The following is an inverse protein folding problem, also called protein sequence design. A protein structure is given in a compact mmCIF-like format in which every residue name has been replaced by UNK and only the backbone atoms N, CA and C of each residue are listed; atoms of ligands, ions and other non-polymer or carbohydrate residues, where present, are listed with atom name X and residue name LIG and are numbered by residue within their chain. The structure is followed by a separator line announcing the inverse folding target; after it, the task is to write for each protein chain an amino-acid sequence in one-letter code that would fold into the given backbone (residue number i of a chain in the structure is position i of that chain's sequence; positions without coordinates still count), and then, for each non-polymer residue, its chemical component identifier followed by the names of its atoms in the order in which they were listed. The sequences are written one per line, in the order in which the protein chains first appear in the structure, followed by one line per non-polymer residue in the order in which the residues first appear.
data_IF_647145996579
#
_entry.id   IF_647145996579
#
_cell.length_a   1.000
_cell.length_b   1.000
_cell.length_c   1.000
_cell.angle_alpha   90.00
_cell.angle_beta   90.00
_cell.angle_gamma   90.00
#
_symmetry.space_group_name_H-M   'P 1'
#
loop_
_entity.id
_entity.type
_entity.pdbx_description
1 polymer ?
#
# COMPACT_ATOMS: atom_id res chain seq x y z
N UNK A 1 11.38 -17.01 23.13
CA UNK A 1 11.00 -16.33 21.63
C UNK A 1 10.02 -15.37 22.10
N UNK A 2 9.77 -14.54 22.33
CA UNK A 2 8.65 -12.85 22.46
C UNK A 2 7.55 -13.17 21.41
N UNK A 3 6.78 -12.78 22.14
CA UNK A 3 5.19 -12.98 21.17
C UNK A 3 5.41 -11.09 20.80
N UNK A 4 6.48 -10.67 19.32
CA UNK A 4 6.32 -9.92 18.73
C UNK A 4 4.92 -9.76 18.80
N UNK A 5 4.22 -8.51 18.98
CA UNK A 5 2.80 -8.02 18.86
C UNK A 5 2.72 -8.08 17.03
N UNK A 6 1.29 -8.03 16.66
CA UNK A 6 1.64 -7.32 15.23
C UNK A 6 1.52 -6.02 15.34
N UNK A 7 1.80 -5.24 16.05
CA UNK A 7 2.02 -4.01 16.17
C UNK A 7 3.74 -3.20 16.15
N UNK A 8 4.49 -4.61 17.17
CA UNK A 8 5.84 -4.28 16.99
C UNK A 8 6.38 -4.68 15.58
N UNK A 9 6.25 -5.61 15.15
CA UNK A 9 6.30 -6.20 13.46
C UNK A 9 6.33 -4.98 12.61
N UNK A 10 5.16 -3.76 12.62
CA UNK A 10 4.92 -3.28 12.07
C UNK A 10 5.53 -2.02 12.35
N UNK A 11 5.95 -1.64 13.82
CA UNK A 11 6.46 -0.65 13.90
C UNK A 11 8.22 -1.08 13.56
N UNK A 12 8.91 -2.39 13.18
CA UNK A 12 10.00 -2.65 13.21
C UNK A 12 10.22 -2.40 11.71
N UNK A 13 9.47 -2.25 11.27
CA UNK A 13 9.12 -2.03 9.21
C UNK A 13 8.60 -0.74 9.17
N UNK A 14 8.51 0.16 10.06
CA UNK A 14 8.28 1.71 10.06
C UNK A 14 7.20 1.58 9.39
N UNK A 15 5.98 1.07 9.56
CA UNK A 15 4.71 0.87 8.35
C UNK A 15 3.64 0.86 9.43
N UNK A 16 2.07 1.44 8.76
CA UNK A 16 1.14 1.85 9.22
C UNK A 16 0.01 1.07 8.64
N UNK A 17 -1.04 0.46 9.30
CA UNK A 17 -2.55 0.95 8.46
C UNK A 17 -2.83 2.39 8.89
N UNK A 18 -3.63 2.69 8.24
CA UNK A 18 -4.05 4.08 8.29
C UNK A 18 -5.53 3.67 8.45
N UNK A 19 -6.33 2.79 7.68
CA UNK A 19 -7.51 2.77 7.32
C UNK A 19 -7.68 1.40 7.04
N UNK A 20 -9.37 1.21 7.58
CA UNK A 20 -9.86 -0.32 7.09
C UNK A 20 -11.14 -0.12 6.86
N UNK A 21 -11.27 -0.41 5.18
CA UNK A 21 -12.73 -0.58 4.65
C UNK A 21 -13.31 -1.55 4.41
N UNK A 22 -14.56 -1.76 4.99
CA UNK A 22 -15.11 -3.18 4.58
C UNK A 22 -15.74 -3.35 3.47
N UNK A 23 -15.61 -3.84 2.95
CA UNK A 23 -16.36 -4.10 1.52
C UNK A 23 -17.75 -4.65 1.26
N UNK A 24 -18.32 -4.91 2.55
CA UNK A 24 -19.50 -5.18 2.80
C UNK A 24 -20.56 -3.90 3.51
N UNK A 25 -19.45 -3.00 3.76
CA UNK A 25 -20.28 -1.65 3.78
C UNK A 25 -20.87 -0.45 2.66
N UNK A 26 -20.75 -1.38 1.58
CA UNK A 26 -20.56 -0.52 0.41
C UNK A 26 -22.21 0.19 0.09
N UNK A 27 -23.38 -0.77 0.74
CA UNK A 27 -24.35 -0.55 0.69
C UNK A 27 -25.14 -0.28 -0.79
N UNK A 28 -25.44 0.97 -0.42
CA UNK A 28 -26.07 1.90 -1.95
C UNK A 28 -25.42 1.74 -2.46
N UNK A 29 -24.92 1.48 -4.23
CA UNK A 29 -24.34 1.52 -4.95
C UNK A 29 -24.55 3.18 -6.21
N UNK A 30 -25.54 3.54 -5.80
CA UNK A 30 -25.79 5.16 -6.41
C UNK A 30 -25.18 5.92 -5.79
N UNK A 31 -25.10 6.19 -4.42
CA UNK A 31 -24.46 6.90 -3.39
C UNK A 31 -23.04 5.94 -2.77
N UNK A 32 -22.06 5.35 -3.26
CA UNK A 32 -21.27 4.89 -2.07
C UNK A 32 -20.98 5.78 -1.38
N UNK A 33 -20.28 4.82 -0.14
CA UNK A 33 -19.44 5.47 0.68
C UNK A 33 -18.09 6.42 0.21
N UNK A 34 -17.80 7.85 1.03
CA UNK A 34 -16.99 8.60 0.77
C UNK A 34 -15.88 8.31 0.31
N UNK A 35 -14.97 7.37 1.12
CA UNK A 35 -13.83 6.35 1.08
C UNK A 35 -13.40 5.43 -0.32
N UNK A 36 -14.60 5.25 -1.02
CA UNK A 36 -14.75 4.52 -2.05
C UNK A 36 -14.26 5.58 -3.10
N UNK A 37 -14.90 6.60 -3.04
CA UNK A 37 -14.52 7.97 -3.77
C UNK A 37 -13.79 8.02 -3.94
N UNK A 38 -13.01 8.49 -2.53
CA UNK A 38 -11.50 8.73 -2.32
C UNK A 38 -10.43 7.76 -3.21
N UNK A 39 -11.35 6.74 -2.85
CA UNK A 39 -10.14 5.30 -3.48
C UNK A 39 -10.31 5.51 -4.92
N UNK A 40 -11.40 5.93 -6.12
CA UNK A 40 -12.11 5.64 -6.46
C UNK A 40 -10.76 6.99 -7.71
N UNK A 41 -10.47 8.46 -6.86
CA UNK A 41 -10.03 9.79 -7.34
C UNK A 41 -8.69 9.50 -7.08
N UNK A 42 -8.06 8.19 -6.10
CA UNK A 42 -6.52 8.33 -5.83
C UNK A 42 -6.22 6.77 -7.41
N UNK A 43 -7.21 6.54 -7.71
CA UNK A 43 -6.18 5.22 -8.72
C UNK A 43 -6.57 5.82 -10.39
N UNK A 44 -5.42 6.56 -10.12
CA UNK A 44 -5.12 6.72 -11.66
C UNK A 44 -3.72 5.84 -12.40
N UNK A 45 -3.53 4.83 -11.83
CA UNK A 45 -2.64 3.86 -12.00
C UNK A 45 -2.89 2.69 -11.84
N UNK A 46 -2.92 2.12 -13.63
CA UNK A 46 -3.45 0.95 -14.13
C UNK A 46 -2.58 0.15 -13.98
N UNK A 47 -1.36 0.03 -13.16
CA UNK A 47 -0.21 -0.70 -12.53
C UNK A 47 -1.10 -1.07 -10.86
N UNK A 48 -1.68 -0.56 -10.47
CA UNK A 48 -1.75 -0.70 -9.25
C UNK A 48 -2.57 -1.96 -8.49
N UNK A 49 -1.67 -2.58 -7.77
CA UNK A 49 -1.40 -3.79 -7.49
C UNK A 49 -3.09 -4.41 -7.13
N UNK A 50 -3.58 -3.08 -6.85
CA UNK A 50 -5.17 -3.38 -6.42
C UNK A 50 -5.84 -3.96 -7.37
N UNK A 51 -5.48 -3.23 -8.68
CA UNK A 51 -6.34 -3.96 -10.01
C UNK A 51 -5.77 -5.31 -10.17
N UNK A 52 -4.72 -6.05 -10.14
CA UNK A 52 -4.50 -7.64 -9.77
C UNK A 52 -5.10 -8.06 -9.02
N UNK A 53 -5.61 -7.99 -8.06
CA UNK A 53 -6.27 -8.64 -6.83
C UNK A 53 -7.72 -8.17 -7.02
N UNK A 54 -8.30 -7.02 -7.77
CA UNK A 54 -9.83 -6.56 -7.87
C UNK A 54 -9.79 -6.60 -9.28
N UNK A 55 -9.53 -7.43 -10.48
CA UNK A 55 -9.39 -7.24 -11.85
C UNK A 55 -10.25 -6.75 -12.93
N UNK A 56 -12.17 -6.75 -11.98
CA UNK A 56 -13.18 -5.62 -11.94
C UNK A 56 -13.47 -4.42 -12.04
N UNK A 57 -11.97 -4.07 -10.85
CA UNK A 57 -12.18 -2.81 -11.15
C UNK A 57 -11.60 -1.58 -12.20
N UNK A 58 -10.43 -2.73 -12.90
CA UNK A 58 -9.70 -1.99 -13.66
C UNK A 58 -10.66 -1.86 -15.15
N UNK A 59 -12.04 -3.30 -15.15
CA UNK A 59 -12.42 -3.09 -16.17
C UNK A 59 -13.59 -2.09 -16.34
N UNK A 60 -14.03 -0.98 -14.97
CA UNK A 60 -14.66 -0.26 -14.94
C UNK A 60 -13.59 0.96 -14.42
N UNK A 61 -12.50 1.09 -14.94
CA UNK A 61 -12.06 2.60 -14.93
C UNK A 61 -12.90 3.54 -15.56
N UNK A 62 -14.20 4.09 -15.48
CA UNK A 62 -15.08 4.94 -15.64
C UNK A 62 -15.25 6.26 -15.37
N UNK A 63 -15.78 7.41 -15.40
CA UNK A 63 -15.64 8.47 -15.01
C UNK A 63 -17.02 8.23 -13.66
N UNK A 64 -17.27 7.33 -13.19
CA UNK A 64 -18.31 7.43 -12.53
C UNK A 64 -17.83 6.37 -10.88
N UNK A 65 -17.59 6.49 -10.29
CA UNK A 65 -17.33 5.56 -9.01
C UNK A 65 -18.77 4.35 -8.20
N UNK A 66 -19.96 4.66 -9.23
CA UNK A 66 -20.84 4.17 -9.07
C UNK A 66 -21.04 2.78 -9.49
N UNK A 67 -20.19 2.89 -10.66
CA UNK A 67 -20.08 1.30 -11.18
C UNK A 67 -18.74 0.43 -10.59
N UNK A 68 -17.85 1.24 -9.80
CA UNK A 68 -16.97 0.49 -9.06
C UNK A 68 -17.29 -0.21 -8.11
N UNK A 69 -18.55 0.82 -6.90
CA UNK A 69 -19.66 0.11 -6.08
C UNK A 69 -20.28 -1.22 -6.63
N UNK A 70 -20.92 -0.93 -7.95
CA UNK A 70 -22.06 -1.78 -8.69
C UNK A 70 -20.98 -3.29 -9.08
N UNK A 71 -19.40 -3.17 -9.43
CA UNK A 71 -19.32 -3.84 -9.81
C UNK A 71 -18.50 -5.09 -8.85
N UNK A 72 -17.83 -4.48 -7.45
CA UNK A 72 -17.78 -5.14 -5.98
C UNK A 72 -18.91 -5.95 -5.67
N UNK A 73 -20.14 -5.66 -5.25
CA UNK A 73 -21.24 -5.73 -4.98
C UNK A 73 -21.81 -6.70 -5.41
N UNK A 74 -21.76 -6.61 -7.27
CA UNK A 74 -22.00 -7.96 -8.58
C UNK A 74 -20.98 -9.45 -8.21
N UNK A 75 -19.94 -8.87 -8.05
CA UNK A 75 -19.15 -10.01 -7.65
C UNK A 75 -19.04 -10.44 -6.46
N UNK A 76 -20.08 -10.10 -5.67
CA UNK A 76 -19.94 -10.77 -4.32
C UNK A 76 -18.90 -10.63 -3.07
N UNK A 77 -18.43 -10.02 -3.51
CA UNK A 77 -17.22 -8.91 -2.83
C UNK A 77 -17.06 -9.00 -1.35
N UNK A 78 -15.81 -9.59 -0.79
CA UNK A 78 -16.46 -9.81 0.85
C UNK A 78 -14.57 -9.25 1.17
N UNK A 79 -14.48 -8.92 2.39
CA UNK A 79 -13.05 -8.88 2.90
C UNK A 79 -12.93 -7.21 2.93
N UNK A 80 -12.03 -6.38 2.60
CA UNK A 80 -11.72 -5.15 3.15
C UNK A 80 -10.70 -4.23 2.13
N UNK A 81 -10.80 -3.27 1.64
CA UNK A 81 -9.66 -2.44 1.30
C UNK A 81 -8.61 -1.71 2.55
N UNK A 82 -7.68 -1.79 2.14
CA UNK A 82 -6.28 -1.16 3.78
C UNK A 82 -5.75 -0.12 2.85
N UNK A 83 -5.85 0.96 3.59
CA UNK A 83 -5.25 2.12 3.65
C UNK A 83 -3.95 1.85 4.32
N UNK A 84 -2.41 1.84 3.51
CA UNK A 84 -1.12 1.64 4.30
C UNK A 84 -0.49 2.90 4.03
N UNK A 85 0.49 2.91 4.90
CA UNK A 85 1.93 3.75 4.85
C UNK A 85 3.28 2.88 5.46
N UNK A 86 4.24 3.40 4.37
CA UNK A 86 5.49 3.06 4.64
C UNK A 86 6.41 4.20 4.83
N UNK A 87 7.08 4.05 5.68
CA UNK A 87 8.15 4.87 5.89
C UNK A 87 9.65 4.63 4.63
N UNK A 88 9.56 5.81 3.81
CA UNK A 88 10.96 5.70 2.86
C UNK A 88 12.43 5.55 3.49
N UNK A 89 12.92 4.43 3.71
CA UNK A 89 14.14 4.60 3.79
C UNK A 89 15.47 5.05 2.98
N UNK A 90 16.05 6.29 3.21
CA UNK A 90 17.38 6.55 2.64
C UNK A 90 18.14 5.74 2.84
N UNK A 91 18.73 5.16 1.98
CA UNK A 91 20.18 4.09 2.37
C UNK A 91 21.22 5.07 2.28
N UNK A 92 21.99 5.24 2.92
CA UNK A 92 23.90 6.16 2.71
C UNK A 92 24.32 4.84 1.80
N UNK A 93 25.65 5.85 0.85
CA UNK A 93 26.17 5.00 -0.05
C UNK A 93 26.98 3.98 0.48
N UNK A 94 27.68 3.13 -0.54
CA UNK A 94 28.17 1.59 -0.24
C UNK A 94 29.24 1.82 0.86
N UNK A 95 29.58 1.08 1.66
CA UNK A 95 28.83 0.35 2.21
C UNK A 95 27.07 0.46 2.75
N UNK A 96 26.31 -0.22 2.21
CA UNK A 96 24.99 -0.08 3.05
C UNK A 96 24.91 -0.83 3.74
N UNK A 97 24.71 -0.48 5.59
CA UNK A 97 24.90 -0.55 6.60
C UNK A 97 24.08 -0.11 7.40
N UNK A 98 23.71 1.37 7.04
CA UNK A 98 22.44 2.54 7.65
C UNK A 98 21.54 2.65 6.82
N UNK A 99 20.83 3.55 7.52
CA UNK A 99 19.88 4.41 6.76
C UNK A 99 19.20 5.42 7.30
N UNK A 100 18.34 6.29 6.77
CA UNK A 100 17.54 7.09 7.61
C UNK A 100 16.06 7.07 7.25
N UNK A 101 14.97 7.14 8.06
CA UNK A 101 13.58 7.02 7.83
C UNK A 101 13.13 8.51 8.22
N UNK A 102 11.75 8.91 8.11
CA UNK A 102 10.79 9.83 8.96
C UNK A 102 9.03 9.35 8.15
N UNK A 103 8.61 9.44 9.35
CA UNK A 103 7.32 10.06 8.54
C UNK A 103 6.72 11.07 7.91
N UNK A 104 7.72 11.82 7.64
CA UNK A 104 7.59 12.99 6.68
C UNK A 104 7.92 12.59 5.36
N UNK A 105 8.85 11.31 4.98
CA UNK A 105 8.87 10.39 3.89
C UNK A 105 8.06 9.29 4.08
N UNK A 106 6.91 9.04 3.40
CA UNK A 106 6.38 7.97 3.30
C UNK A 106 5.89 7.87 1.82
N UNK A 107 5.65 6.44 1.81
CA UNK A 107 4.81 6.14 0.66
C UNK A 107 3.27 5.38 1.23
N UNK A 108 2.21 6.01 0.59
CA UNK A 108 0.97 5.40 0.41
C UNK A 108 0.90 4.31 -0.49
N UNK A 109 -0.13 3.45 -0.06
CA UNK A 109 -0.62 2.04 -0.23
C UNK A 109 -1.73 1.70 -0.47
N UNK A 110 -2.38 0.75 -0.89
CA UNK A 110 -3.49 0.10 -1.29
C UNK A 110 -3.57 -1.08 -0.96
N UNK A 111 -4.21 -1.97 -0.43
CA UNK A 111 -4.89 -3.36 -0.67
C UNK A 111 -5.82 -3.67 -0.46
N UNK A 112 -5.81 -4.92 -0.91
CA UNK A 112 -7.26 -5.93 -0.63
C UNK A 112 -6.93 -7.28 0.23
N UNK A 113 -7.58 -7.07 1.16
CA UNK A 113 -7.34 -8.42 2.04
C UNK A 113 -9.10 -9.15 2.23
N UNK A 114 -8.91 -10.52 2.05
CA UNK A 114 -10.29 -11.33 2.35
C UNK A 114 -10.45 -11.24 3.74
N UNK A 115 -10.04 -11.44 4.76
CA UNK A 115 -9.70 -11.18 6.32
C UNK A 115 -9.31 -10.30 6.93
N UNK A 116 -9.60 -9.88 7.99
CA UNK A 116 -8.85 -8.95 8.85
C UNK A 116 -7.40 -9.51 9.46
N UNK A 117 -7.32 -10.74 9.74
CA UNK A 117 -5.87 -11.81 10.22
C UNK A 117 -4.97 -11.51 8.80
N UNK A 118 -5.45 -11.11 7.32
CA UNK A 118 -4.58 -10.74 6.60
C UNK A 118 -3.64 -9.60 6.45
N UNK A 119 -4.44 -8.84 6.83
CA UNK A 119 -4.10 -6.97 6.96
C UNK A 119 -2.73 -7.34 6.96
N UNK A 120 -2.31 -7.55 8.26
CA UNK A 120 -1.10 -7.33 8.91
C UNK A 120 0.00 -7.94 8.13
N UNK A 121 0.38 -9.21 7.92
CA UNK A 121 1.05 -10.01 7.13
C UNK A 121 0.81 -9.62 5.80
N UNK A 122 0.15 -8.55 5.36
CA UNK A 122 0.04 -8.32 3.97
C UNK A 122 0.50 -7.10 3.82
N UNK A 123 0.23 -5.84 4.64
CA UNK A 123 0.90 -4.65 4.54
C UNK A 123 2.80 -4.98 5.14
N UNK A 124 2.77 -6.26 6.16
CA UNK A 124 4.88 -6.47 6.10
C UNK A 124 4.96 -6.42 5.19
N UNK A 125 4.54 -7.77 3.84
CA UNK A 125 5.38 -8.02 3.05
C UNK A 125 5.51 -6.56 2.00
N UNK A 126 4.30 -6.15 2.04
CA UNK A 126 4.73 -4.63 0.81
C UNK A 126 5.64 -3.60 1.61
N UNK A 127 5.55 -3.51 2.81
CA UNK A 127 7.00 -2.68 3.11
C UNK A 127 8.24 -3.21 3.24
N UNK A 128 8.36 -4.51 3.19
CA UNK A 128 9.73 -4.94 3.12
C UNK A 128 10.44 -5.01 1.43
N UNK A 129 9.36 -5.73 0.50
CA UNK A 129 9.26 -4.92 -0.80
C UNK A 129 9.80 -3.35 -1.42
N UNK A 130 8.95 -3.23 -0.52
CA UNK A 130 9.32 -1.35 -0.63
C UNK A 130 10.62 -0.78 -0.23
N UNK A 131 11.19 -1.38 1.28
CA UNK A 131 12.60 -1.08 1.68
C UNK A 131 13.07 -1.83 0.62
N UNK A 132 13.91 -2.91 -0.03
CA UNK A 132 14.60 -3.92 -0.65
C UNK A 132 14.71 -3.16 -1.82
N UNK A 133 13.57 -2.68 -2.43
CA UNK A 133 13.73 -1.71 -3.68
C UNK A 133 14.34 -0.23 -3.58
N UNK A 134 14.60 0.56 -2.51
CA UNK A 134 14.99 1.74 -2.48
C UNK A 134 16.40 1.05 -1.91
N UNK A 135 16.25 -0.07 -1.12
CA UNK A 135 18.13 -0.76 -0.82
C UNK A 135 18.55 -0.78 -2.22
N UNK A 136 18.03 -1.32 -3.49
CA UNK A 136 19.00 -1.61 -4.92
C UNK A 136 18.82 -0.10 -5.72
N UNK A 137 18.09 0.35 -5.20
CA UNK A 137 18.02 1.86 -5.79
C UNK A 137 19.40 2.58 -5.06
N UNK A 138 19.64 2.60 -4.12
CA UNK A 138 20.79 3.19 -3.37
C UNK A 138 22.03 2.47 -3.91
N UNK A 139 21.95 1.21 -4.29
CA UNK A 139 23.27 0.14 -4.34
C UNK A 139 23.61 0.20 -6.07
N UNK A 140 22.81 0.78 -6.77
CA UNK A 140 22.67 0.86 -8.28
C UNK A 140 23.07 2.55 -8.61
N UNK A 141 23.23 3.36 -7.29
CA UNK A 141 23.39 4.29 -8.16
C UNK A 141 24.96 4.90 -7.70
N UNK A 142 25.33 4.82 -9.18
CA UNK A 142 26.79 5.45 -9.10
C UNK A 142 27.55 6.24 -7.84
N UNK A 143 28.76 5.52 -7.51
CA UNK A 143 29.00 5.69 -6.31
C UNK A 143 29.90 7.58 -7.15
N UNK A 144 29.80 8.54 -6.51
CA UNK A 144 30.15 9.62 -6.52
C UNK A 144 31.35 10.06 -6.25
N UNK A 145 32.24 9.21 -6.74
CA UNK A 145 34.08 9.74 -6.41
C UNK A 145 34.51 10.62 -7.09
N UNK A 146 34.98 11.72 -6.65
CA UNK A 146 36.31 12.57 -6.87
C UNK A 146 35.84 13.93 -7.66
N UNK A 147 35.40 14.60 -7.12
CA UNK A 147 36.38 16.08 -6.37
C UNK A 147 37.16 16.05 -5.97
N UNK A 148 38.81 15.50 -7.22
CA UNK A 148 39.95 15.93 -6.66
C UNK A 148 40.20 17.65 -6.78
N UNK A 149 40.73 17.88 -5.04
CA UNK A 149 41.40 19.25 -5.40
C UNK A 149 42.72 18.98 -5.45
#
# INVERSE_FOLDING_TARGET
MSHATYNDALLEEEARVVAIYPLGMIGDTENPPEWLTELWEDADDPADPLFQTLPELSAVMSDDVGEWARALVVRSRSGFIVRFEVCVRHYFPPPITSYRSSWNWFQEGTLYAETIDEVGPAVLKLAREQHDAERQKAGSAPSSKGISE
#
